data_IF_454798003128
#
_entry.id   IF_454798003128
#
_cell.length_a   1.000
_cell.length_b   1.000
_cell.length_c   1.000
_cell.angle_alpha   90.00
_cell.angle_beta   90.00
_cell.angle_gamma   90.00
#
_symmetry.space_group_name_H-M   'P 1'
#
loop_
_entity.id
_entity.type
_entity.pdbx_description
1 polymer ?
#
# COMPACT_ATOMS: atom_id res chain seq x y z
N UNK A 1 -18.63 15.96 5.64
CA UNK A 1 -16.58 15.95 5.51
C UNK A 1 -16.70 14.36 5.70
N UNK A 2 -15.51 14.10 4.06
CA UNK A 2 -15.55 12.63 3.83
C UNK A 2 -14.75 11.89 5.24
N UNK A 3 -15.54 11.18 5.24
CA UNK A 3 -14.76 9.81 6.56
C UNK A 3 -13.07 9.74 6.24
N UNK A 4 -12.49 9.87 7.33
CA UNK A 4 -11.01 9.92 7.09
C UNK A 4 -10.57 8.38 6.92
N UNK A 5 -9.90 7.65 5.99
CA UNK A 5 -10.11 6.36 5.93
C UNK A 5 -8.36 5.63 5.50
N UNK A 6 -7.76 4.55 6.09
CA UNK A 6 -6.62 3.94 5.71
C UNK A 6 -6.79 2.60 4.69
N UNK A 7 -5.32 2.51 3.91
CA UNK A 7 -5.53 1.26 3.15
C UNK A 7 -4.81 0.31 3.50
N UNK A 8 -4.94 -0.76 3.41
CA UNK A 8 -4.41 -2.26 4.17
C UNK A 8 -4.18 -3.28 2.81
N UNK A 9 -2.70 -2.89 2.39
CA UNK A 9 -2.61 -4.15 1.20
C UNK A 9 -1.41 -5.32 1.57
N UNK A 10 -2.19 -6.57 1.61
CA UNK A 10 -1.36 -7.67 1.99
C UNK A 10 -0.61 -8.65 1.34
N UNK A 11 -0.89 -8.31 -0.36
CA UNK A 11 -0.67 -9.20 -1.15
C UNK A 11 0.07 -8.41 -2.69
N UNK A 12 0.21 -8.84 -3.44
CA UNK A 12 0.49 -8.19 -4.86
C UNK A 12 -0.41 -8.39 -5.84
N UNK A 13 -1.51 -9.12 -5.33
CA UNK A 13 -2.88 -9.17 -5.99
C UNK A 13 -4.07 -8.94 -5.32
N UNK A 14 -5.30 -8.77 -5.93
CA UNK A 14 -6.10 -7.97 -5.47
C UNK A 14 -7.74 -9.22 -5.36
N UNK A 15 -8.05 -9.73 -4.05
CA UNK A 15 -8.77 -11.16 -4.16
C UNK A 15 -8.54 -12.47 -4.32
N UNK A 16 -9.07 -13.50 -5.12
CA UNK A 16 -8.70 -14.49 -5.55
C UNK A 16 -9.18 -14.78 -6.73
N UNK A 17 -7.83 -15.73 -7.51
CA UNK A 17 -8.16 -15.85 -8.86
C UNK A 17 -6.86 -16.55 -9.77
N UNK A 18 -6.85 -16.60 -11.16
CA UNK A 18 -5.72 -16.73 -11.37
C UNK A 18 -4.91 -15.75 -11.35
N UNK A 19 -3.37 -15.58 -11.81
CA UNK A 19 -2.57 -14.68 -10.76
C UNK A 19 -2.21 -13.47 -11.39
N UNK A 20 -2.70 -13.62 -13.27
CA UNK A 20 -2.89 -12.45 -13.85
C UNK A 20 -4.10 -11.66 -13.81
N UNK A 21 -5.00 -12.31 -13.19
CA UNK A 21 -6.38 -11.65 -12.67
C UNK A 21 -6.33 -10.69 -11.47
N UNK A 22 -5.75 -11.37 -10.79
CA UNK A 22 -5.32 -10.48 -9.19
C UNK A 22 -4.19 -9.47 -9.27
N UNK A 23 -3.54 -9.60 -10.03
CA UNK A 23 -2.69 -8.74 -10.20
C UNK A 23 -2.78 -7.64 -10.91
N UNK A 24 -3.69 -7.95 -12.09
CA UNK A 24 -4.44 -6.45 -13.07
C UNK A 24 -5.08 -6.09 -11.86
N UNK A 25 -6.22 -6.71 -11.31
CA UNK A 25 -7.25 -6.33 -10.25
C UNK A 25 -6.15 -5.01 -8.92
N UNK A 26 -5.12 -5.55 -8.80
CA UNK A 26 -4.68 -4.72 -7.66
C UNK A 26 -3.58 -3.44 -8.35
N UNK A 27 -3.12 -3.28 -9.46
CA UNK A 27 -2.87 -2.26 -10.58
C UNK A 27 -4.37 -1.67 -10.46
N UNK A 28 -4.92 -1.79 -10.94
CA UNK A 28 -6.16 -1.23 -11.22
C UNK A 28 -6.82 -0.39 -9.94
N UNK A 29 -7.07 -1.19 -8.96
CA UNK A 29 -7.23 -0.48 -7.53
C UNK A 29 -6.49 0.57 -7.31
N UNK A 30 -4.91 0.54 -7.02
CA UNK A 30 -3.95 1.52 -6.62
C UNK A 30 -4.15 2.52 -7.69
N UNK A 31 -4.28 2.80 -9.12
CA UNK A 31 -4.34 3.01 -10.08
C UNK A 31 -5.54 4.10 -9.77
N UNK A 32 -6.70 3.48 -9.82
CA UNK A 32 -8.01 4.46 -9.65
C UNK A 32 -8.22 4.65 -8.08
N UNK A 33 -7.12 4.53 -7.30
CA UNK A 33 -7.66 5.50 -5.92
C UNK A 33 -6.59 6.88 -6.37
N UNK A 34 -5.16 6.31 -7.06
CA UNK A 34 -4.98 7.50 -6.93
C UNK A 34 -5.65 8.95 -7.98
N UNK A 35 -6.56 8.29 -8.26
CA UNK A 35 -7.49 9.23 -9.28
C UNK A 35 -8.62 10.46 -8.52
N UNK A 36 -8.78 9.60 -7.40
CA UNK A 36 -10.01 10.04 -6.39
C UNK A 36 -9.12 11.40 -5.70
N UNK A 37 -10.90 12.19 -5.53
CA UNK A 37 -10.86 13.90 -5.04
C UNK A 37 -10.02 13.23 -3.39
N UNK A 38 -10.64 12.13 -2.95
CA UNK A 38 -10.53 11.73 -1.25
C UNK A 38 -9.39 10.64 -1.61
N UNK A 39 -8.76 11.03 -0.65
CA UNK A 39 -7.50 10.28 -0.52
C UNK A 39 -7.20 9.41 0.83
N UNK A 40 -6.58 8.43 1.06
CA UNK A 40 -6.46 7.97 2.04
C UNK A 40 -5.39 8.92 3.05
N UNK A 41 -5.60 8.43 4.37
CA UNK A 41 -3.99 8.96 5.23
C UNK A 41 -3.06 8.15 4.92
N UNK A 42 -3.08 6.81 5.12
CA UNK A 42 -2.06 5.84 4.94
C UNK A 42 -2.65 4.83 4.40
N UNK A 43 -1.64 4.54 3.29
CA UNK A 43 -1.40 2.90 2.58
C UNK A 43 -0.19 2.21 3.34
N UNK A 44 -0.49 1.01 3.84
CA UNK A 44 -0.15 0.01 4.75
C UNK A 44 0.33 -1.50 3.94
N UNK A 45 1.60 -1.70 3.51
CA UNK A 45 1.60 -2.88 3.12
C UNK A 45 2.08 -3.91 4.07
N UNK A 46 1.86 -5.30 3.75
CA UNK A 46 2.57 -6.43 4.91
C UNK A 46 3.08 -7.62 3.83
N UNK A 47 3.25 -8.67 3.91
CA UNK A 47 2.97 -10.06 3.64
C UNK A 47 4.09 -9.41 2.29
N UNK A 48 3.48 -10.43 1.04
CA UNK A 48 3.78 -9.55 -0.11
C UNK A 48 3.78 -8.40 -0.83
N UNK A 49 2.76 -7.76 -0.21
CA UNK A 49 2.33 -6.42 -0.14
C UNK A 49 3.56 -5.34 -0.35
N UNK A 50 4.20 -5.54 0.18
CA UNK A 50 5.42 -4.53 0.15
C UNK A 50 6.49 -4.42 -0.84
N UNK A 51 6.02 -5.47 -2.00
CA UNK A 51 7.04 -5.78 -3.28
C UNK A 51 6.03 -4.66 -4.16
N UNK A 52 4.88 -4.55 -3.83
CA UNK A 52 4.35 -2.98 -4.78
C UNK A 52 4.92 -1.62 -4.94
N UNK A 53 5.53 -1.46 -3.39
CA UNK A 53 6.39 -0.52 -3.28
C UNK A 53 7.56 -0.59 -3.61
N UNK A 54 8.01 -1.41 -4.00
CA UNK A 54 9.67 -1.45 -4.38
C UNK A 54 9.73 -1.69 -6.28
N UNK A 55 11.44 -1.21 -6.83
CA UNK A 55 11.85 -1.14 -7.53
C UNK A 55 11.22 -2.21 -8.49
N UNK A 56 10.73 -2.44 -10.13
CA UNK A 56 9.90 -3.37 -10.63
C UNK A 56 8.94 -3.43 -10.24
N UNK A 57 7.90 -3.03 -9.46
CA UNK A 57 6.36 -3.06 -9.51
C UNK A 57 5.91 -1.77 -10.46
N UNK A 58 4.96 -2.42 -11.30
CA UNK A 58 3.72 -1.68 -12.43
C UNK A 58 3.04 -0.64 -11.59
N UNK A 59 3.27 -0.37 -10.00
CA UNK A 59 2.59 0.38 -9.35
C UNK A 59 3.03 1.80 -9.10
N UNK A 60 4.05 1.40 -8.73
CA UNK A 60 5.43 2.52 -8.35
C UNK A 60 5.08 4.42 -9.09
N UNK A 61 4.82 4.32 -9.66
CA UNK A 61 4.22 5.23 -10.42
C UNK A 61 3.06 5.87 -9.43
N UNK A 62 2.26 5.44 -9.60
CA UNK A 62 0.73 6.02 -8.89
C UNK A 62 1.31 5.86 -7.34
N UNK A 63 1.83 5.29 -7.03
CA UNK A 63 2.35 5.36 -5.21
C UNK A 63 3.07 6.00 -5.20
N UNK A 64 4.36 6.55 -6.01
CA UNK A 64 4.75 7.41 -5.71
C UNK A 64 4.09 9.29 -6.38
N UNK A 65 3.06 9.07 -7.12
CA UNK A 65 2.09 10.42 -7.32
C UNK A 65 1.06 10.48 -5.83
N UNK A 66 0.06 9.50 -5.06
CA UNK A 66 -0.06 9.33 -3.65
C UNK A 66 0.65 9.98 -3.09
N UNK A 67 2.23 9.20 -2.60
CA UNK A 67 3.39 10.26 -1.65
C UNK A 67 3.04 11.38 -2.39
N UNK A 68 3.23 11.95 -3.22
CA UNK A 68 3.72 13.34 -3.76
C UNK A 68 2.19 14.01 -3.31
N UNK A 69 0.76 13.72 -3.16
CA UNK A 69 -0.41 14.47 -2.59
C UNK A 69 -0.48 14.21 -1.46
N UNK A 70 0.28 13.71 -0.64
CA UNK A 70 0.46 13.30 0.95
C UNK A 70 -0.34 12.46 1.32
N UNK A 71 -0.47 11.43 0.85
CA UNK A 71 -0.57 10.11 1.07
C UNK A 71 0.85 9.16 1.75
N UNK A 72 0.61 8.60 3.34
CA UNK A 72 2.00 8.16 3.82
C UNK A 72 2.06 6.67 3.72
N UNK A 73 2.96 6.72 2.14
CA UNK A 73 2.83 5.03 2.14
C UNK A 73 3.88 4.21 3.13
N UNK A 74 3.49 3.20 3.75
CA UNK A 74 4.28 2.57 4.74
C UNK A 74 4.30 0.99 4.23
N UNK A 75 5.36 0.49 4.52
CA UNK A 75 5.78 -0.92 4.06
C UNK A 75 6.33 -1.54 5.55
N UNK A 76 5.74 -2.54 5.79
CA UNK A 76 5.86 -3.42 6.99
C UNK A 76 7.84 -3.73 6.87
N UNK A 77 8.09 -3.01 8.10
CA UNK A 77 10.04 -3.60 8.03
C UNK A 77 10.42 -5.02 7.91
N UNK A 78 9.63 -5.62 9.39
CA UNK A 78 9.73 -7.26 8.73
C UNK A 78 9.53 -8.00 7.61
N UNK A 79 8.36 -7.10 7.07
CA UNK A 79 8.59 -7.94 5.78
C UNK A 79 9.97 -7.79 4.76
N UNK A 80 9.99 -6.35 4.51
CA UNK A 80 11.00 -5.54 3.64
C UNK A 80 12.45 -6.51 3.93
N UNK A 81 12.88 -6.67 5.46
CA UNK A 81 14.08 -7.26 5.52
C UNK A 81 13.93 -9.19 5.10
N UNK A 82 12.32 -9.32 5.54
CA UNK A 82 12.58 -10.75 5.66
C UNK A 82 12.88 -11.11 3.70
N UNK A 83 12.52 -10.10 2.85
CA UNK A 83 12.21 -10.73 1.43
C UNK A 83 13.51 -9.91 1.17
N UNK A 84 14.96 -9.50 1.62
CA UNK A 84 15.52 -8.89 1.26
C UNK A 84 15.47 -7.31 0.45
N UNK A 85 14.83 -6.76 0.70
CA UNK A 85 13.84 -5.58 -0.20
C UNK A 85 14.51 -4.63 0.30
N UNK A 86 15.28 -3.71 1.38
CA UNK A 86 15.49 -2.76 1.57
C UNK A 86 16.20 -2.09 1.30
N UNK A 87 17.16 -2.41 0.18
CA UNK A 87 17.82 -1.31 -1.06
C UNK A 87 16.56 -1.80 -2.56
N UNK A 88 15.80 -2.33 -2.35
CA UNK A 88 14.50 -2.10 -3.44
C UNK A 88 13.76 -0.95 -3.47
N UNK A 89 13.17 -0.85 -2.26
CA UNK A 89 11.64 0.40 -1.95
C UNK A 89 12.42 1.45 -2.48
N UNK A 90 11.34 1.97 -3.04
CA UNK A 90 11.28 2.90 -3.87
C UNK A 90 10.40 4.23 -3.81
N UNK A 91 9.65 3.49 -2.99
CA UNK A 91 8.37 5.04 -2.25
C UNK A 91 7.97 4.66 -0.85
N UNK A 92 7.59 5.64 0.19
CA UNK A 92 7.81 5.31 1.15
C UNK A 92 8.40 5.39 1.99
N UNK A 93 8.73 4.87 3.43
CA UNK A 93 9.17 4.17 3.93
C UNK A 93 8.48 3.36 5.19
N UNK A 94 9.44 2.83 5.73
CA UNK A 94 9.58 1.59 6.89
C UNK A 94 8.21 2.17 7.82
N UNK A 95 7.74 0.52 8.14
CA UNK A 95 7.05 0.88 9.36
C UNK A 95 7.17 -0.15 10.59
N UNK A 96 6.51 0.32 12.02
CA UNK A 96 6.77 -0.71 12.82
C UNK A 96 5.43 -1.33 13.49
N UNK A 97 5.22 -2.52 13.54
CA UNK A 97 4.05 -3.02 14.26
C UNK A 97 3.38 -2.37 15.37
N UNK A 98 3.96 -1.07 16.23
CA UNK A 98 3.14 -0.45 16.74
C UNK A 98 2.54 0.87 16.18
N UNK A 99 3.44 1.25 15.17
CA UNK A 99 2.91 2.56 14.44
C UNK A 99 1.79 1.96 13.36
N UNK A 100 1.56 0.92 13.08
CA UNK A 100 0.74 0.01 12.90
C UNK A 100 -0.45 -0.12 13.64
N UNK A 101 -0.87 -0.40 14.43
CA UNK A 101 -1.90 -0.31 15.29
C UNK A 101 -2.21 0.59 15.78
N UNK A 102 -1.38 1.87 15.81
CA UNK A 102 -1.51 2.78 16.48
C UNK A 102 -2.72 3.38 15.15
N UNK A 103 -1.90 3.75 14.09
CA UNK A 103 -2.66 4.12 13.11
C UNK A 103 -3.95 3.23 12.54
N UNK A 104 -3.85 1.89 12.70
CA UNK A 104 -5.53 1.43 12.44
C UNK A 104 -6.23 1.11 13.42
N UNK A 105 -6.35 1.43 15.10
CA UNK A 105 -7.04 1.83 15.91
C UNK A 105 -7.75 2.95 16.21
N UNK A 106 -6.93 4.05 15.47
CA UNK A 106 -7.62 5.75 15.03
C UNK A 106 -8.18 5.76 13.59
N UNK A 107 -8.08 4.72 13.10
CA UNK A 107 -9.13 4.58 11.99
C UNK A 107 -10.93 5.03 11.86
N UNK A 108 -11.15 6.10 11.51
CA UNK A 108 -12.79 5.61 11.03
C UNK A 108 -12.74 4.54 10.33
N UNK A 109 -12.44 3.72 9.17
CA UNK A 109 -12.81 2.92 8.14
C UNK A 109 -11.35 2.86 7.52
N UNK A 110 -10.79 1.58 7.69
CA UNK A 110 -10.06 0.03 6.87
C UNK A 110 -10.82 -0.66 5.99
N UNK A 111 -9.55 -0.26 5.11
CA UNK A 111 -10.40 -0.59 3.14
C UNK A 111 -9.00 -1.46 3.28
N UNK A 112 -9.59 -2.99 2.97
CA UNK A 112 -8.35 -3.89 2.46
C UNK A 112 -8.99 -4.79 1.48
N UNK A 113 -8.54 -4.30 0.35
CA UNK A 113 -9.17 -5.01 -0.64
C UNK A 113 -8.37 -6.10 -1.83
#
# INVERSE_FOLDING_TARGET
MANTYDVVIKSTGMGQGEQVLVDNLMKGFIHTLNQKEHLPQHIIFYGEGVKLATKGSDSLEDLTELAQKGVKILSCGICVDYYDLEDFVEVGGTTTMSEVVDIISHSELVIEP
#
